data_IF_415056004555
#
_entry.id   IF_415056004555
#
_cell.length_a   1.000
_cell.length_b   1.000
_cell.length_c   1.000
_cell.angle_alpha   90.00
_cell.angle_beta   90.00
_cell.angle_gamma   90.00
#
_symmetry.space_group_name_H-M   'P 1'
#
loop_
_entity.id
_entity.type
_entity.pdbx_description
1 polymer ?
#
# COMPACT_ATOMS: atom_id res chain seq x y z
N UNK A 1 -29.98 -24.65 33.93
CA UNK A 1 -30.02 -23.84 32.75
C UNK A 1 -28.96 -24.19 31.49
N UNK A 2 -27.74 -24.40 32.23
CA UNK A 2 -26.87 -24.32 30.66
C UNK A 2 -26.73 -25.57 29.82
N UNK A 3 -27.82 -27.01 30.10
CA UNK A 3 -27.90 -28.17 29.34
C UNK A 3 -28.79 -28.47 28.11
N UNK A 4 -29.82 -27.48 28.19
CA UNK A 4 -30.86 -27.03 27.43
C UNK A 4 -30.41 -26.50 25.75
N UNK A 5 -29.84 -25.80 26.10
CA UNK A 5 -29.06 -24.93 24.66
C UNK A 5 -27.98 -25.44 24.56
N UNK A 6 -27.00 -26.33 25.02
CA UNK A 6 -25.80 -27.14 24.60
C UNK A 6 -26.13 -28.41 24.15
N UNK A 7 -25.58 -29.14 23.16
CA UNK A 7 -24.81 -30.34 23.44
C UNK A 7 -24.13 -30.89 24.85
N UNK A 8 -24.55 -31.92 25.12
CA UNK A 8 -24.17 -33.03 26.28
C UNK A 8 -22.44 -32.47 26.35
N UNK A 9 -22.03 -32.86 25.95
CA UNK A 9 -20.50 -32.77 25.85
C UNK A 9 -19.79 -31.11 25.70
N UNK A 10 -20.67 -30.53 25.56
CA UNK A 10 -20.12 -28.37 25.45
C UNK A 10 -20.87 -28.51 26.87
N UNK A 11 -22.26 -28.85 26.90
CA UNK A 11 -22.35 -28.29 28.24
C UNK A 11 -21.49 -28.53 29.76
N UNK A 12 -20.91 -29.79 29.42
CA UNK A 12 -20.33 -30.37 30.47
C UNK A 12 -18.75 -29.60 30.63
N UNK A 13 -18.21 -28.72 29.48
CA UNK A 13 -16.97 -28.06 28.96
C UNK A 13 -17.49 -26.99 29.99
N UNK A 14 -18.61 -26.48 29.48
CA UNK A 14 -18.75 -25.05 30.27
C UNK A 14 -18.99 -25.15 31.66
N UNK A 15 -19.70 -26.31 32.15
CA UNK A 15 -19.75 -26.30 33.35
C UNK A 15 -18.70 -26.70 34.34
N UNK A 16 -17.21 -27.29 33.89
CA UNK A 16 -15.85 -27.21 34.04
C UNK A 16 -15.36 -26.48 34.11
N UNK A 17 -15.77 -24.92 33.75
CA UNK A 17 -14.98 -23.73 33.57
C UNK A 17 -14.96 -23.37 35.06
N UNK A 18 -14.31 -22.94 35.46
CA UNK A 18 -13.70 -22.78 37.65
C UNK A 18 -14.13 -21.30 37.48
N UNK A 19 -15.40 -20.72 37.82
CA UNK A 19 -15.83 -19.03 38.39
C UNK A 19 -15.11 -18.64 39.17
N UNK A 20 -14.45 -17.60 39.19
CA UNK A 20 -14.70 -16.74 40.45
C UNK A 20 -15.14 -16.94 41.04
N UNK A 21 -15.15 -17.10 42.77
CA UNK A 21 -15.39 -16.75 43.98
C UNK A 21 -16.23 -15.44 44.19
N UNK A 22 -15.68 -14.43 43.50
CA UNK A 22 -15.92 -12.64 43.63
C UNK A 22 -16.72 -12.69 42.84
N UNK A 23 -17.36 -13.34 41.72
CA UNK A 23 -18.31 -13.22 40.65
C UNK A 23 -18.32 -11.69 39.95
N UNK A 24 -16.86 -10.89 39.80
CA UNK A 24 -16.85 -10.06 38.74
C UNK A 24 -18.24 -9.92 37.96
N UNK A 25 -18.54 -8.69 37.98
CA UNK A 25 -19.41 -8.47 36.63
C UNK A 25 -18.80 -9.22 35.22
N UNK A 26 -19.86 -9.99 34.05
CA UNK A 26 -19.50 -10.11 33.00
C UNK A 26 -18.92 -9.18 32.39
N UNK A 27 -17.99 -8.87 31.41
CA UNK A 27 -17.22 -7.73 30.69
C UNK A 27 -16.20 -8.98 29.18
N UNK A 28 -16.43 -7.58 28.34
CA UNK A 28 -16.16 -8.43 26.99
C UNK A 28 -14.84 -8.26 26.69
N UNK A 29 -14.14 -8.92 26.91
CA UNK A 29 -12.67 -9.65 26.41
C UNK A 29 -11.99 -9.49 25.34
N UNK A 30 -10.75 -9.20 24.44
CA UNK A 30 -10.20 -9.60 23.32
C UNK A 30 -9.53 -10.21 23.16
N UNK A 31 -9.87 -11.59 22.41
CA UNK A 31 -9.32 -13.20 22.59
C UNK A 31 -8.04 -12.80 22.35
N UNK A 32 -7.27 -11.70 21.48
CA UNK A 32 -6.61 -11.69 20.72
C UNK A 32 -5.01 -11.16 21.36
N UNK A 33 -5.44 -10.57 22.35
CA UNK A 33 -4.65 -10.10 22.81
C UNK A 33 -4.14 -10.73 25.08
N UNK A 34 -2.92 -10.71 25.37
CA UNK A 34 -2.94 -11.71 26.32
C UNK A 34 -3.83 -11.09 27.30
N UNK A 35 -4.17 -9.77 27.46
CA UNK A 35 -4.81 -9.01 28.66
C UNK A 35 -5.78 -8.36 28.37
N UNK A 36 -6.56 -9.33 27.04
CA UNK A 36 -7.93 -8.98 27.09
C UNK A 36 -8.31 -7.74 26.44
N UNK A 37 -7.16 -6.47 26.32
CA UNK A 37 -7.76 -5.70 25.62
C UNK A 37 -7.77 -5.50 24.13
N UNK A 38 -8.41 -4.64 23.38
CA UNK A 38 -8.97 -4.49 22.26
C UNK A 38 -7.91 -3.19 21.82
N UNK A 39 -7.00 -3.94 20.89
CA UNK A 39 -6.23 -2.63 20.10
C UNK A 39 -6.28 -2.56 18.74
N UNK A 40 -6.28 -1.69 18.00
CA UNK A 40 -6.40 -1.29 16.51
C UNK A 40 -5.36 -2.30 15.90
N UNK A 41 -4.30 -2.48 16.23
CA UNK A 41 -3.15 -3.20 15.93
C UNK A 41 -3.41 -4.62 16.35
N UNK A 42 -4.36 -5.14 16.93
CA UNK A 42 -4.19 -6.67 16.95
C UNK A 42 -5.63 -7.30 16.44
N UNK A 43 -6.57 -6.27 15.93
CA UNK A 43 -7.79 -5.97 14.98
C UNK A 43 -7.16 -6.45 13.50
N UNK A 44 -5.96 -5.36 13.43
CA UNK A 44 -5.41 -5.57 12.08
C UNK A 44 -4.97 -6.97 11.93
N UNK A 45 -3.85 -7.42 12.92
CA UNK A 45 -3.21 -8.57 12.43
C UNK A 45 -4.34 -10.13 12.25
N UNK A 46 -5.62 -9.99 13.00
CA UNK A 46 -6.37 -10.50 12.76
C UNK A 46 -7.30 -11.00 11.45
N UNK A 47 -7.34 -9.57 11.03
CA UNK A 47 -7.94 -9.43 9.34
C UNK A 47 -6.93 -10.15 8.58
N UNK A 48 -5.52 -9.59 8.53
CA UNK A 48 -4.61 -10.40 7.92
C UNK A 48 -4.64 -11.97 7.86
N UNK A 49 -4.58 -12.48 9.08
CA UNK A 49 -4.48 -13.68 9.30
C UNK A 49 -5.72 -14.30 8.97
N UNK A 50 -6.76 -13.35 8.62
CA UNK A 50 -7.73 -14.32 7.74
C UNK A 50 -8.07 -14.20 6.56
N UNK A 51 -7.58 -13.08 5.94
CA UNK A 51 -7.80 -12.99 4.33
C UNK A 51 -6.02 -13.98 4.28
N UNK A 52 -5.25 -14.39 4.73
CA UNK A 52 -4.00 -15.67 4.45
C UNK A 52 -4.64 -16.65 4.36
N UNK A 53 -5.37 -16.53 5.36
CA UNK A 53 -6.04 -18.09 5.73
C UNK A 53 -6.93 -18.95 4.28
N UNK A 54 -7.85 -17.76 3.49
CA UNK A 54 -8.41 -18.37 2.78
C UNK A 54 -7.54 -18.71 1.19
N UNK A 55 -6.31 -18.35 1.30
CA UNK A 55 -5.37 -18.66 0.05
C UNK A 55 -4.33 -19.78 0.54
N UNK A 56 -3.99 -20.60 1.11
CA UNK A 56 -3.10 -21.81 1.39
C UNK A 56 -2.96 -22.61 -0.22
N UNK A 57 -2.01 -21.50 -1.12
CA UNK A 57 -1.56 -21.63 -2.39
C UNK A 57 -0.38 -20.82 -2.96
N UNK A 58 0.16 -21.47 -2.88
CA UNK A 58 1.65 -21.00 -3.87
C UNK A 58 1.77 -19.36 -3.23
N UNK A 59 2.60 -19.06 -2.52
CA UNK A 59 2.93 -17.36 -2.65
C UNK A 59 4.28 -17.52 -3.54
N UNK A 60 3.92 -17.19 -4.88
CA UNK A 60 4.53 -16.79 -5.45
C UNK A 60 4.87 -15.33 -5.33
N UNK A 61 6.86 -14.78 -5.15
CA UNK A 61 6.83 -13.69 -4.30
C UNK A 61 5.87 -12.63 -5.10
N UNK A 62 5.04 -11.59 -4.49
CA UNK A 62 3.99 -10.89 -5.03
C UNK A 62 4.87 -9.80 -5.88
N UNK A 63 4.90 -9.81 -7.09
CA UNK A 63 5.55 -8.50 -7.95
C UNK A 63 5.82 -7.03 -7.11
N UNK A 64 4.71 -6.55 -6.64
CA UNK A 64 4.33 -5.53 -6.13
C UNK A 64 4.86 -5.70 -4.31
N UNK A 65 5.11 -6.60 -4.07
CA UNK A 65 5.96 -6.53 -2.75
C UNK A 65 7.44 -6.48 -3.11
N UNK A 66 8.07 -6.93 -4.57
CA UNK A 66 9.41 -7.04 -4.83
C UNK A 66 9.75 -5.60 -5.17
N UNK A 67 8.92 -4.59 -5.86
CA UNK A 67 8.88 -3.34 -6.31
C UNK A 67 8.89 -2.57 -5.16
N UNK A 68 8.26 -2.84 -4.30
CA UNK A 68 8.43 -1.82 -2.74
C UNK A 68 9.72 -2.23 -2.49
N UNK A 69 10.37 -3.49 -1.78
CA UNK A 69 11.47 -3.31 -1.68
C UNK A 69 12.59 -2.94 -2.43
N UNK A 70 12.60 -2.97 -3.68
CA UNK A 70 13.17 -2.15 -4.14
C UNK A 70 13.78 -0.97 -3.96
N UNK A 71 12.31 -0.07 -3.89
CA UNK A 71 12.19 1.20 -3.68
C UNK A 71 12.89 1.46 -2.24
N UNK A 72 12.72 1.34 -1.42
CA UNK A 72 12.97 1.46 -0.23
C UNK A 72 14.23 0.57 0.00
N UNK A 73 14.79 -0.15 -1.06
CA UNK A 73 16.51 -0.44 -0.41
C UNK A 73 17.28 0.70 -1.49
N UNK A 74 16.70 2.10 -2.14
CA UNK A 74 17.17 2.29 -3.36
C UNK A 74 18.30 3.27 -1.94
N UNK A 75 19.52 3.70 -2.33
CA UNK A 75 20.44 4.56 -1.51
C UNK A 75 20.16 6.56 -1.58
N UNK A 76 19.14 6.37 -1.84
CA UNK A 76 18.78 7.95 -1.75
C UNK A 76 18.49 8.52 -0.57
N UNK A 77 18.50 9.72 -0.93
CA UNK A 77 17.71 10.52 0.70
C UNK A 77 16.23 10.15 1.05
N UNK A 78 15.63 9.94 1.92
CA UNK A 78 14.02 9.69 2.18
C UNK A 78 12.96 10.11 1.90
N UNK A 79 13.52 11.66 1.36
CA UNK A 79 12.33 12.58 0.92
C UNK A 79 12.41 12.25 -0.73
N UNK A 80 13.44 11.57 -1.54
CA UNK A 80 13.15 11.03 -2.70
C UNK A 80 12.21 9.80 -2.55
N UNK A 81 12.25 8.61 -1.81
CA UNK A 81 11.76 7.79 -1.81
C UNK A 81 10.28 8.21 -1.52
N UNK A 82 10.14 8.74 -0.50
CA UNK A 82 8.31 9.46 -0.39
C UNK A 82 8.05 10.09 -1.35
N UNK A 83 8.88 10.76 -1.86
CA UNK A 83 8.15 11.48 -3.48
C UNK A 83 7.90 10.32 -4.11
N UNK A 84 8.68 9.41 -4.72
CA UNK A 84 8.49 8.22 -5.88
C UNK A 84 7.06 7.72 -4.69
N UNK A 85 7.26 7.02 -3.97
CA UNK A 85 6.14 6.52 -3.24
C UNK A 85 4.70 6.87 -3.42
N UNK A 86 4.78 8.59 -3.17
CA UNK A 86 3.31 9.20 -3.40
C UNK A 86 2.85 9.43 -5.44
N UNK A 87 4.09 9.11 -5.85
CA UNK A 87 3.90 9.03 -7.25
C UNK A 87 3.09 8.13 -7.46
N UNK A 88 3.77 6.78 -7.36
CA UNK A 88 3.68 5.58 -7.71
C UNK A 88 1.67 5.19 -6.82
N UNK A 89 1.84 6.21 -6.04
CA UNK A 89 0.58 5.82 -5.32
C UNK A 89 -0.81 7.26 -5.88
N UNK A 90 -0.52 7.92 -6.85
CA UNK A 90 -1.06 9.24 -7.63
C UNK A 90 -1.58 10.34 -6.59
N UNK A 91 -0.35 10.15 -5.44
CA UNK A 91 -0.94 11.09 -4.22
C UNK A 91 -0.17 12.26 -4.77
N UNK A 92 0.67 12.93 -5.71
CA UNK A 92 0.98 14.05 -5.94
C UNK A 92 -0.01 15.25 -6.54
N UNK A 93 0.21 16.70 -5.78
CA UNK A 93 -0.82 17.75 -6.49
C UNK A 93 -0.52 17.84 -7.93
N UNK A 94 -1.17 16.84 -8.56
CA UNK A 94 -0.96 17.59 -10.31
C UNK A 94 -1.96 17.96 -10.46
N UNK A 95 -2.45 18.56 -11.40
CA UNK A 95 -3.58 19.53 -12.07
C UNK A 95 -5.09 18.54 -12.16
N UNK A 96 -4.72 17.58 -12.88
CA UNK A 96 -5.73 16.00 -12.73
C UNK A 96 -6.25 15.80 -11.14
N UNK A 97 -5.06 15.15 -10.12
CA UNK A 97 -5.34 15.42 -8.88
C UNK A 97 -6.11 16.79 -7.93
N UNK A 98 -5.76 17.74 -9.20
CA UNK A 98 -6.58 19.31 -8.05
C UNK A 98 -7.61 19.34 -8.62
N UNK A 99 -8.12 18.95 -9.74
CA UNK A 99 -9.58 18.75 -10.40
C UNK A 99 -10.45 17.79 -10.14
N UNK A 100 -10.21 16.45 -9.79
CA UNK A 100 -10.43 15.63 -8.68
C UNK A 100 -11.11 16.19 -7.34
N UNK A 101 -10.28 17.03 -7.06
CA UNK A 101 -10.30 17.35 -5.36
C UNK A 101 -11.25 18.52 -5.55
N UNK A 102 -11.72 18.97 -6.86
CA UNK A 102 -12.19 20.08 -6.62
C UNK A 102 -11.59 21.44 -6.38
N UNK A 103 -10.13 21.59 -6.10
CA UNK A 103 -9.47 22.73 -6.45
C UNK A 103 -8.85 23.31 -7.75
N UNK A 104 -8.87 22.85 -8.62
CA UNK A 104 -8.43 23.59 -9.76
C UNK A 104 -10.27 22.90 -10.73
N UNK A 105 -9.98 24.07 -11.70
CA UNK A 105 -11.30 24.28 -12.70
C UNK A 105 -10.69 23.29 -13.82
N UNK A 106 -9.37 23.72 -14.24
CA UNK A 106 -8.50 22.80 -15.29
C UNK A 106 -7.67 21.75 -14.48
N UNK A 107 -7.72 20.85 -15.67
CA UNK A 107 -6.46 19.53 -15.56
C UNK A 107 -5.37 19.47 -16.18
N UNK A 108 -5.12 20.42 -17.83
CA UNK A 108 -4.24 21.32 -18.05
C UNK A 108 -3.37 21.34 -17.30
N UNK A 109 -1.88 20.81 -18.34
CA UNK A 109 -0.39 21.29 -18.17
C UNK A 109 -0.27 22.54 -18.01
N UNK A 110 -0.03 23.61 -17.12
CA UNK A 110 0.58 24.83 -16.73
C UNK A 110 1.70 25.15 -17.94
N UNK A 111 2.28 24.10 -18.43
CA UNK A 111 3.97 24.84 -18.90
C UNK A 111 3.56 24.75 -20.75
N UNK A 112 2.95 23.33 -21.37
CA UNK A 112 2.39 22.84 -22.36
C UNK A 112 1.23 23.81 -22.93
N UNK A 113 0.29 23.67 -21.36
CA UNK A 113 -1.12 24.16 -22.07
C UNK A 113 -1.95 23.26 -23.42
N UNK A 114 -1.42 21.48 -23.58
CA UNK A 114 -2.17 20.78 -24.76
C UNK A 114 -2.58 20.13 -24.14
N UNK A 115 -2.30 18.83 -22.36
CA UNK A 115 -2.95 17.88 -22.54
C UNK A 115 -2.62 17.79 -21.33
N UNK A 116 -3.59 16.91 -20.56
CA UNK A 116 -3.73 17.21 -18.88
C UNK A 116 -2.27 16.69 -18.30
N UNK A 117 -2.14 17.52 -17.01
CA UNK A 117 -1.52 17.03 -16.08
C UNK A 117 -1.35 15.90 -15.31
N UNK A 118 -1.02 15.23 -15.34
CA UNK A 118 -1.21 13.70 -13.93
C UNK A 118 0.32 14.05 -13.86
N UNK A 119 1.18 12.19 -13.17
CA UNK A 119 1.84 12.25 -12.13
C UNK A 119 3.51 12.37 -13.33
N UNK A 120 2.98 11.64 -14.18
CA UNK A 120 3.82 10.84 -15.27
C UNK A 120 4.04 12.22 -16.40
N UNK A 121 3.17 12.66 -17.08
CA UNK A 121 3.25 14.26 -17.68
C UNK A 121 4.38 14.57 -16.73
N UNK A 122 3.97 15.42 -16.07
CA UNK A 122 4.43 16.01 -14.68
C UNK A 122 6.32 16.17 -14.91
N UNK A 123 6.49 14.40 -14.47
CA UNK A 123 7.96 14.31 -14.31
C UNK A 123 8.70 13.93 -15.57
N UNK A 124 7.79 13.18 -16.82
CA UNK A 124 8.27 13.03 -18.22
C UNK A 124 8.14 12.75 -19.10
N UNK A 125 6.67 13.14 -19.68
CA UNK A 125 6.35 12.79 -21.01
C UNK A 125 5.68 14.74 -21.28
N UNK A 126 5.91 15.81 -20.70
CA UNK A 126 5.78 16.99 -20.71
C UNK A 126 6.76 17.77 -21.95
N UNK A 127 6.31 18.31 -23.14
CA UNK A 127 7.34 18.69 -24.04
C UNK A 127 8.02 19.93 -23.51
N UNK A 128 7.87 20.50 -22.71
CA UNK A 128 8.58 21.84 -21.71
C UNK A 128 9.74 20.80 -20.94
N UNK A 129 9.97 19.54 -20.81
CA UNK A 129 10.67 18.51 -20.18
C UNK A 129 11.93 17.95 -21.02
N UNK A 130 11.40 18.12 -22.04
CA UNK A 130 12.80 17.42 -23.21
C UNK A 130 13.60 17.51 -23.07
N UNK A 131 14.28 19.12 -23.10
CA UNK A 131 15.65 19.87 -22.87
C UNK A 131 16.02 19.85 -21.97
N UNK A 132 15.49 19.39 -20.65
CA UNK A 132 16.11 18.73 -19.04
C UNK A 132 16.37 17.29 -19.55
N UNK A 133 15.53 16.37 -20.23
CA UNK A 133 16.26 15.40 -20.26
C UNK A 133 16.89 15.16 -21.30
N UNK A 134 16.99 15.56 -22.46
CA UNK A 134 18.27 15.41 -23.64
C UNK A 134 19.32 15.71 -22.88
N UNK A 135 19.70 16.79 -21.71
CA UNK A 135 21.11 17.07 -21.63
C UNK A 135 21.25 15.80 -20.35
N UNK A 136 20.85 15.07 -20.14
CA UNK A 136 20.86 13.78 -19.16
C UNK A 136 20.94 12.68 -20.16
N UNK A 137 22.57 12.37 -20.21
CA UNK A 137 22.25 11.01 -21.46
C UNK A 137 22.12 9.92 -20.80
N UNK A 138 22.20 9.31 -19.51
CA UNK A 138 21.48 8.31 -18.88
C UNK A 138 19.88 8.18 -18.92
N UNK A 139 19.01 9.01 -19.56
CA UNK A 139 17.84 9.24 -19.46
C UNK A 139 17.49 8.74 -20.78
N UNK A 140 18.51 8.32 -21.89
CA UNK A 140 17.79 7.80 -23.19
C UNK A 140 17.04 6.66 -23.21
N UNK A 141 17.75 5.79 -22.84
CA UNK A 141 17.06 3.69 -22.95
C UNK A 141 15.66 4.26 -22.35
N UNK A 142 15.01 5.13 -21.09
CA UNK A 142 14.14 5.17 -20.72
C UNK A 142 12.76 5.64 -21.57
N UNK A 143 13.79 7.15 -22.13
CA UNK A 143 12.87 7.77 -23.25
C UNK A 143 12.01 6.81 -24.54
N UNK A 144 12.83 5.83 -24.95
CA UNK A 144 12.94 4.98 -26.13
C UNK A 144 12.28 4.19 -25.87
N UNK A 145 11.95 3.53 -24.47
CA UNK A 145 11.04 2.49 -24.08
C UNK A 145 9.77 2.97 -23.72
N UNK A 146 9.48 4.21 -23.92
CA UNK A 146 8.13 4.98 -23.90
C UNK A 146 6.99 4.38 -22.89
N UNK A 147 7.46 4.64 -21.65
CA UNK A 147 6.60 3.91 -20.43
C UNK A 147 5.65 4.63 -20.41
N UNK A 148 4.39 3.59 -19.87
CA UNK A 148 2.94 4.08 -20.39
C UNK A 148 2.85 4.53 -18.31
N UNK A 149 3.37 4.80 -17.82
CA UNK A 149 3.20 4.78 -16.44
C UNK A 149 4.45 5.33 -15.39
N UNK A 150 4.67 5.59 -14.72
CA UNK A 150 5.59 6.18 -13.38
C UNK A 150 6.30 4.80 -12.76
N UNK A 151 5.24 4.13 -12.60
CA UNK A 151 5.73 2.66 -12.37
C UNK A 151 6.41 1.83 -13.13
N UNK A 152 5.83 2.07 -14.89
CA UNK A 152 6.37 1.07 -15.60
C UNK A 152 7.92 1.64 -15.46
N UNK A 153 8.60 3.05 -15.45
CA UNK A 153 9.57 3.58 -15.44
C UNK A 153 10.43 3.01 -14.22
N UNK A 154 10.08 3.24 -13.03
CA UNK A 154 10.36 2.67 -11.98
C UNK A 154 11.12 1.12 -12.06
N UNK A 155 10.22 0.47 -12.55
CA UNK A 155 10.17 -1.12 -13.08
C UNK A 155 11.25 -1.84 -13.68
N UNK A 156 11.46 -0.52 -15.14
CA UNK A 156 12.18 -0.27 -16.08
C UNK A 156 14.06 -0.01 -15.62
N UNK A 157 13.84 0.75 -14.53
CA UNK A 157 15.18 1.33 -14.09
C UNK A 157 15.78 0.17 -13.02
N UNK A 158 14.95 -0.68 -11.79
CA UNK A 158 14.71 -1.53 -11.23
C UNK A 158 15.30 -2.83 -11.90
N UNK A 159 15.29 -2.89 -13.26
CA UNK A 159 15.44 -4.23 -13.87
C UNK A 159 16.93 -3.71 -14.43
N UNK A 160 17.04 -2.62 -14.96
CA UNK A 160 18.21 -2.49 -15.55
C UNK A 160 19.45 -2.13 -14.26
N UNK A 161 18.99 -1.64 -12.75
CA UNK A 161 20.08 -1.76 -11.88
C UNK A 161 20.56 -3.05 -11.39
N UNK A 162 21.20 -3.56 -12.23
CA UNK A 162 21.83 -4.97 -12.44
C UNK A 162 23.72 -4.16 -13.03
N UNK A 163 24.00 -3.16 -13.42
CA UNK A 163 24.84 -2.41 -13.61
C UNK A 163 25.02 -0.43 -13.49
N UNK A 164 25.44 -0.50 -11.98
CA UNK A 164 25.68 1.01 -11.29
C UNK A 164 26.70 0.52 -9.96
#
# INVERSE_FOLDING_TARGET
>A
MVERPFLPYKASLILGIPLSFRMPPDDITWGLTPNGIFSKKSAYKMLVALDNSGEAGNSSPDPQLKFWKSLWSLRVPNKVKHFAWRDCNNALPTMVNLQHRLISTSDLCEQCMTEPKDTFRALWVCSKLEEVWCTLSWTLPAAQASPLSFNALLDFFFAGEGRL
#
